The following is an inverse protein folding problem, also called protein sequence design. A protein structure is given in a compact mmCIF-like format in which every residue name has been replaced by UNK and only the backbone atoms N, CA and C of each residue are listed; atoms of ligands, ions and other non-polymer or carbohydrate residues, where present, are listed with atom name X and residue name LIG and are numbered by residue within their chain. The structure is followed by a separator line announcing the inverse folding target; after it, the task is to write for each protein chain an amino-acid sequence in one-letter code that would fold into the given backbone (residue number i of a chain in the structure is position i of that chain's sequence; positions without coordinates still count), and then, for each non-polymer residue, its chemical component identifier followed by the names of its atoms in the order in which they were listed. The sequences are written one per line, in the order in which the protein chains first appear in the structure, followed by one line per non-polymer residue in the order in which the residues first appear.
data_IF_986749553364
#
_entry.id   IF_986749553364
#
_cell.length_a   1.000
_cell.length_b   1.000
_cell.length_c   1.000
_cell.angle_alpha   90.00
_cell.angle_beta   90.00
_cell.angle_gamma   90.00
#
_symmetry.space_group_name_H-M   'P 1'
#
loop_
_entity.id
_entity.type
_entity.pdbx_description
1 polymer ?
#
# COMPACT_ATOMS: atom_id res chain seq x y z
N UNK A 1 17.72 6.39 -28.60
CA UNK A 1 17.49 5.50 -27.86
C UNK A 1 15.82 5.03 -28.01
N UNK A 2 15.47 4.46 -29.22
CA UNK A 2 14.19 3.98 -28.92
C UNK A 2 13.42 3.47 -28.02
N UNK A 3 12.51 3.67 -27.26
CA UNK A 3 11.97 2.88 -25.68
C UNK A 3 11.93 1.69 -26.56
N UNK A 4 11.98 0.90 -26.04
CA UNK A 4 11.31 -0.54 -25.95
C UNK A 4 9.77 -0.41 -25.51
N UNK A 5 9.04 -0.43 -26.43
CA UNK A 5 7.34 -0.14 -25.88
C UNK A 5 6.63 -1.46 -25.35
N UNK A 6 7.63 -2.12 -25.21
CA UNK A 6 6.92 -3.94 -24.61
C UNK A 6 7.50 -4.19 -22.97
N UNK A 7 8.49 -2.85 -22.81
CA UNK A 7 9.04 -2.53 -21.10
C UNK A 7 8.23 -2.30 -20.31
N UNK A 8 7.50 -3.27 -19.15
CA UNK A 8 6.65 -2.69 -17.95
C UNK A 8 7.27 -1.59 -17.33
N UNK A 9 6.48 -0.45 -17.63
CA UNK A 9 7.28 0.83 -17.03
C UNK A 9 5.75 1.54 -16.07
N UNK A 10 6.39 2.60 -15.12
CA UNK A 10 5.61 3.53 -14.80
C UNK A 10 6.66 4.75 -14.43
N UNK A 11 6.10 5.53 -15.29
CA UNK A 11 7.01 7.11 -15.04
C UNK A 11 5.97 8.35 -14.73
N UNK A 12 6.60 9.06 -13.56
CA UNK A 12 6.13 10.22 -12.77
C UNK A 12 6.11 11.03 -13.84
N UNK A 13 5.40 11.82 -13.88
CA UNK A 13 4.99 13.09 -15.01
C UNK A 13 5.52 14.17 -13.88
N UNK A 14 5.94 15.28 -14.33
CA UNK A 14 6.02 16.71 -14.01
C UNK A 14 4.84 17.13 -13.84
N UNK A 15 4.20 17.35 -12.55
CA UNK A 15 2.98 17.62 -12.08
C UNK A 15 1.59 17.13 -12.72
N UNK A 16 1.89 15.97 -13.13
CA UNK A 16 1.04 15.10 -13.92
C UNK A 16 0.70 13.74 -13.51
N UNK A 17 -0.04 12.82 -14.17
CA UNK A 17 -0.28 11.74 -14.16
C UNK A 17 0.71 10.47 -13.45
N UNK A 18 1.05 8.98 -12.88
CA UNK A 18 1.62 8.06 -13.67
C UNK A 18 1.54 7.81 -15.12
N UNK A 19 2.56 7.63 -16.05
CA UNK A 19 2.81 6.83 -17.00
C UNK A 19 3.06 5.77 -16.95
N UNK A 20 1.98 5.09 -17.35
CA UNK A 20 2.42 3.47 -17.74
C UNK A 20 1.93 2.92 -18.59
N UNK A 21 3.27 1.59 -19.38
CA UNK A 21 3.38 1.29 -20.57
C UNK A 21 3.75 -0.17 -20.20
N UNK A 22 3.58 -1.06 -20.91
CA UNK A 22 3.60 -2.38 -20.95
C UNK A 22 3.15 -3.25 -20.66
N UNK A 23 1.68 -2.50 -20.75
CA UNK A 23 0.62 -3.98 -20.50
C UNK A 23 0.58 -4.19 -19.03
N UNK A 24 1.23 -3.13 -17.84
CA UNK A 24 0.73 -3.70 -16.52
C UNK A 24 -0.45 -3.36 -16.01
N UNK A 25 -1.30 -4.84 -15.34
CA UNK A 25 -2.56 -4.99 -15.09
C UNK A 25 -2.88 -4.35 -13.59
N UNK A 26 -4.28 -3.77 -13.76
CA UNK A 26 -4.38 -2.88 -12.84
C UNK A 26 -5.30 -3.61 -12.10
N UNK A 27 -4.66 -4.67 -10.86
CA UNK A 27 -5.28 -5.19 -9.96
C UNK A 27 -6.46 -4.06 -9.27
N UNK A 28 -7.96 -4.66 -8.33
CA UNK A 28 -8.21 -3.81 -7.50
C UNK A 28 -8.46 -4.79 -6.57
N UNK A 29 -7.48 -4.96 -5.00
CA UNK A 29 -7.63 -5.75 -4.32
C UNK A 29 -8.82 -4.87 -3.41
N UNK A 30 -9.46 -5.36 -2.49
CA UNK A 30 -10.19 -5.09 -1.25
C UNK A 30 -10.50 -5.73 -0.27
N UNK A 31 -11.00 -5.41 0.75
CA UNK A 31 -10.75 -5.95 1.85
C UNK A 31 -11.76 -7.01 2.12
N UNK A 32 -11.37 -8.15 2.52
CA UNK A 32 -12.38 -9.29 2.72
C UNK A 32 -12.35 -9.16 4.43
N UNK A 33 -13.52 -9.16 5.05
CA UNK A 33 -13.93 -9.20 6.04
C UNK A 33 -14.83 -10.79 6.70
N UNK A 34 -14.47 -11.15 7.83
CA UNK A 34 -15.39 -11.90 8.35
C UNK A 34 -16.81 -12.14 8.77
N UNK A 35 -17.25 -12.89 9.13
CA UNK A 35 -18.71 -12.54 9.82
C UNK A 35 -19.06 -12.06 10.86
N UNK A 36 -17.98 -11.49 11.79
CA UNK A 36 -17.65 -10.41 13.18
C UNK A 36 -17.00 -9.35 11.75
N UNK A 37 -17.12 -8.87 10.55
CA UNK A 37 -16.56 -7.74 9.86
C UNK A 37 -15.36 -7.59 10.46
N UNK A 38 -14.13 -8.40 10.69
CA UNK A 38 -12.56 -8.32 10.80
C UNK A 38 -12.12 -8.69 9.59
N UNK A 39 -11.17 -7.33 9.31
CA UNK A 39 -10.42 -7.33 8.11
C UNK A 39 -9.33 -8.30 7.88
N UNK A 40 -9.72 -9.50 7.13
CA UNK A 40 -8.86 -10.80 7.71
C UNK A 40 -8.13 -11.59 6.26
N UNK A 41 -8.69 -10.87 5.03
CA UNK A 41 -8.10 -11.32 3.70
C UNK A 41 -8.22 -9.98 2.54
N UNK A 42 -7.29 -10.45 1.73
CA UNK A 42 -8.17 -10.07 0.19
C UNK A 42 -8.80 -10.29 -0.38
N UNK A 43 -9.41 -9.50 -1.24
CA UNK A 43 -10.10 -10.16 -2.40
C UNK A 43 -10.38 -9.60 -3.38
N UNK A 44 -9.59 -9.80 -4.48
CA UNK A 44 -9.47 -9.07 -5.73
C UNK A 44 -10.63 -8.71 -6.79
N UNK A 45 -10.99 -7.84 -6.96
CA UNK A 45 -12.46 -7.79 -7.93
C UNK A 45 -11.31 -7.48 -9.39
N UNK A 46 -12.72 -8.01 -10.33
CA UNK A 46 -12.32 -7.70 -11.74
C UNK A 46 -11.14 -6.50 -11.94
N UNK A 47 -10.03 -6.68 -12.74
CA UNK A 47 -8.67 -5.97 -13.50
C UNK A 47 -9.86 -4.91 -13.99
N UNK A 48 -9.13 -3.63 -14.00
CA UNK A 48 -9.57 -2.47 -14.35
C UNK A 48 -8.96 -2.70 -16.06
N UNK A 49 -10.49 -2.54 -16.91
CA UNK A 49 -9.93 -3.04 -18.67
C UNK A 49 -9.29 -1.38 -18.45
N UNK A 50 -7.78 -1.63 -19.77
CA UNK A 50 -7.03 -0.55 -19.60
C UNK A 50 -6.09 -0.73 -21.48
N UNK A 51 -5.59 0.10 -21.68
CA UNK A 51 -4.70 0.31 -23.05
C UNK A 51 -3.17 -0.12 -22.25
N UNK A 52 -2.49 -0.67 -23.36
CA UNK A 52 -1.19 -1.33 -23.06
C UNK A 52 0.01 -0.08 -22.58
N UNK A 53 -0.85 1.45 -22.76
CA UNK A 53 -0.02 2.41 -22.13
C UNK A 53 -1.54 2.99 -21.28
N UNK A 54 -1.33 3.95 -20.47
CA UNK A 54 -2.48 4.51 -19.80
C UNK A 54 -2.15 5.71 -18.92
N UNK A 55 -2.70 6.85 -18.31
CA UNK A 55 -2.25 7.81 -17.78
C UNK A 55 -2.75 7.12 -15.91
N UNK A 56 -2.51 6.84 -15.19
CA UNK A 56 -3.07 7.08 -13.90
C UNK A 56 -3.33 8.45 -13.18
N UNK A 57 -4.07 8.76 -12.62
CA UNK A 57 -4.29 9.77 -11.37
C UNK A 57 -3.43 10.19 -10.75
N UNK A 58 -2.57 10.86 -10.21
CA UNK A 58 -2.40 11.18 -9.18
C UNK A 58 -2.40 12.16 -8.01
N UNK A 59 -2.85 12.96 -9.07
CA UNK A 59 -3.63 14.12 -8.07
C UNK A 59 -4.78 14.30 -6.90
N UNK A 60 -5.28 13.14 -7.40
CA UNK A 60 -6.95 12.69 -6.76
C UNK A 60 -8.28 13.69 -7.39
N UNK A 61 -7.61 14.67 -8.11
CA UNK A 61 -8.88 15.29 -8.68
C UNK A 61 -9.54 14.54 -9.78
N UNK A 62 -9.10 13.49 -10.45
CA UNK A 62 -10.02 13.06 -11.41
C UNK A 62 -11.67 12.17 -11.33
N UNK A 63 -11.96 12.60 -12.29
CA UNK A 63 -13.57 12.15 -12.08
C UNK A 63 -13.34 10.99 -12.53
N UNK A 64 -12.63 10.64 -13.46
CA UNK A 64 -12.58 9.11 -14.38
C UNK A 64 -11.67 7.75 -13.46
N UNK A 65 -11.34 8.03 -12.13
CA UNK A 65 -10.52 7.53 -11.72
C UNK A 65 -10.62 5.70 -12.02
N UNK A 66 -9.40 4.75 -12.00
CA UNK A 66 -8.19 5.82 -11.39
C UNK A 66 -7.46 6.15 -12.76
N UNK A 67 -8.07 6.73 -13.75
CA UNK A 67 -7.26 7.03 -15.00
C UNK A 67 -7.05 8.93 -14.99
N UNK A 68 -6.21 9.64 -15.18
CA UNK A 68 -6.21 10.78 -15.75
C UNK A 68 -7.03 11.48 -16.43
N UNK A 69 -7.93 12.42 -16.12
CA UNK A 69 -8.93 13.34 -17.47
C UNK A 69 -8.53 15.00 -17.49
N UNK A 70 -6.91 14.89 -17.13
CA UNK A 70 -6.58 16.01 -17.13
C UNK A 70 -6.84 17.57 -16.26
N UNK A 71 -7.89 16.78 -15.31
CA UNK A 71 -8.03 18.21 -13.96
C UNK A 71 -6.72 18.24 -13.14
N UNK A 72 -5.19 17.55 -13.19
CA UNK A 72 -4.56 18.34 -12.94
C UNK A 72 -4.00 19.37 -13.32
N UNK A 73 -4.90 20.12 -14.53
CA UNK A 73 -3.75 21.51 -15.01
C UNK A 73 -4.65 22.25 -14.28
N UNK A 74 -5.97 22.52 -14.00
CA UNK A 74 -6.58 23.42 -13.06
C UNK A 74 -7.72 22.83 -11.85
N UNK A 75 -7.37 23.06 -10.51
CA UNK A 75 -6.03 23.74 -9.97
C UNK A 75 -5.23 23.33 -10.75
N UNK A 76 -3.43 23.89 -10.89
CA UNK A 76 -2.61 23.31 -11.12
C UNK A 76 -1.77 22.15 -9.77
N UNK A 77 -2.00 20.78 -10.30
CA UNK A 77 -1.31 19.99 -9.68
C UNK A 77 -0.20 20.39 -9.06
N UNK A 78 0.80 20.70 -8.10
CA UNK A 78 2.03 20.30 -7.45
C UNK A 78 2.50 19.44 -7.33
N UNK A 79 3.11 18.89 -7.87
CA UNK A 79 3.42 16.75 -7.85
C UNK A 79 5.00 16.77 -6.69
N UNK A 80 6.04 18.22 -6.74
CA UNK A 80 6.91 17.71 -6.18
C UNK A 80 6.46 16.79 -4.50
N UNK A 81 8.27 16.11 -4.66
CA UNK A 81 8.20 14.94 -3.97
C UNK A 81 8.39 16.27 -2.39
N UNK A 82 7.60 16.34 -1.46
CA UNK A 82 8.17 17.14 -0.49
C UNK A 82 8.29 16.51 1.12
N UNK A 83 8.28 14.91 0.83
CA UNK A 83 8.59 14.33 2.00
C UNK A 83 9.98 14.29 2.60
N UNK A 84 10.38 13.86 3.85
CA UNK A 84 10.93 14.16 4.76
C UNK A 84 12.18 12.89 4.59
N UNK A 85 13.68 13.18 3.68
CA UNK A 85 14.80 12.71 4.00
C UNK A 85 15.33 11.59 5.49
N UNK A 86 14.35 12.27 6.17
CA UNK A 86 15.17 11.95 7.85
C UNK A 86 14.77 10.42 7.98
N UNK A 87 15.73 9.94 9.33
CA UNK A 87 15.65 8.73 9.66
C UNK A 87 13.80 7.74 10.00
N UNK A 88 14.08 6.76 9.43
CA UNK A 88 12.52 6.07 10.06
C UNK A 88 12.42 5.96 11.44
N UNK A 89 13.51 6.09 12.20
CA UNK A 89 13.31 5.63 13.38
C UNK A 89 13.76 6.53 14.14
N UNK A 90 13.21 7.96 13.85
CA UNK A 90 13.26 8.77 14.55
C UNK A 90 11.86 8.45 15.06
N UNK A 91 10.90 8.18 14.08
CA UNK A 91 9.43 8.57 14.99
C UNK A 91 8.40 6.83 14.97
N UNK A 92 9.29 5.86 14.45
CA UNK A 92 8.81 4.55 14.46
C UNK A 92 8.58 3.71 15.85
N UNK A 93 7.33 3.36 16.70
CA UNK A 93 7.47 2.25 17.72
C UNK A 93 7.72 0.71 17.48
N UNK A 94 9.08 0.38 18.21
CA UNK A 94 9.71 -0.96 17.68
C UNK A 94 8.90 -1.32 18.93
N UNK A 95 8.61 -2.69 18.77
CA UNK A 95 8.21 -3.42 19.91
C UNK A 95 8.69 -4.72 19.85
N UNK A 96 9.41 -5.15 20.83
CA UNK A 96 10.25 -6.69 20.49
C UNK A 96 9.95 -7.19 21.14
N UNK A 97 9.88 -8.60 20.63
CA UNK A 97 9.44 -10.01 20.35
C UNK A 97 10.36 -11.42 20.82
N UNK A 98 10.09 -12.30 21.26
CA UNK A 98 10.78 -13.27 21.35
C UNK A 98 11.35 -14.04 20.04
N UNK A 99 10.66 -14.21 19.15
CA UNK A 99 11.23 -14.49 17.53
C UNK A 99 11.08 -13.17 16.52
N UNK A 100 10.31 -12.09 16.36
CA UNK A 100 10.00 -11.28 15.49
C UNK A 100 9.84 -9.78 16.16
N UNK A 101 10.23 -8.86 16.09
CA UNK A 101 10.23 -7.39 16.28
C UNK A 101 9.39 -6.78 14.86
N UNK A 102 8.50 -5.92 15.89
CA UNK A 102 7.21 -5.26 15.08
C UNK A 102 8.17 -3.81 15.38
N UNK A 103 8.29 -2.89 14.09
CA UNK A 103 7.95 -2.08 13.71
C UNK A 103 7.06 -1.34 13.02
N UNK A 104 5.91 -0.04 13.79
CA UNK A 104 4.87 0.23 13.35
C UNK A 104 5.25 1.95 13.73
N UNK A 105 4.68 2.06 12.12
CA UNK A 105 4.55 3.55 11.85
C UNK A 105 3.04 4.19 11.47
N UNK A 106 2.47 4.85 12.56
CA UNK A 106 1.42 5.21 12.70
C UNK A 106 0.94 6.48 12.06
N UNK A 107 2.18 6.94 11.45
CA UNK A 107 1.74 8.12 10.59
C UNK A 107 1.27 7.47 9.15
N UNK A 108 1.92 6.35 8.91
CA UNK A 108 1.01 5.63 7.50
C UNK A 108 0.05 4.60 7.31
N UNK A 109 -0.79 4.97 8.41
CA UNK A 109 -2.23 4.26 8.74
C UNK A 109 -3.07 4.72 7.73
N UNK A 110 -3.58 3.42 6.89
CA UNK A 110 -4.49 3.34 5.27
C UNK A 110 -6.05 2.61 6.38
N UNK A 111 -5.94 2.63 7.50
CA UNK A 111 -7.39 2.19 8.39
C UNK A 111 -7.89 1.08 7.71
N UNK A 112 -6.90 0.19 7.00
CA UNK A 112 -7.67 -1.02 6.41
C UNK A 112 -7.68 -2.09 7.57
N UNK A 113 -7.34 -2.02 8.83
CA UNK A 113 -7.36 -2.94 10.13
C UNK A 113 -7.06 -4.45 9.89
N UNK A 114 -6.48 -4.88 8.83
CA UNK A 114 -5.68 -6.23 9.04
C UNK A 114 -5.00 -6.01 10.26
N UNK A 115 -4.55 -5.22 11.33
CA UNK A 115 -3.79 -5.38 12.41
C UNK A 115 -4.59 -5.24 14.16
N UNK A 116 -5.52 -6.00 13.71
CA UNK A 116 -6.92 -6.08 14.45
C UNK A 116 -7.71 -7.25 14.29
N UNK A 117 -7.62 -8.26 13.70
CA UNK A 117 -8.39 -9.53 13.70
C UNK A 117 -7.79 -10.58 14.64
N UNK A 118 -8.55 -10.89 15.51
CA UNK A 118 -7.88 -12.26 16.56
C UNK A 118 -6.93 -11.49 17.29
N UNK A 119 -6.89 -10.47 17.75
CA UNK A 119 -6.08 -9.38 18.65
C UNK A 119 -4.98 -8.50 17.72
N UNK A 120 -4.37 -7.69 18.36
CA UNK A 120 -3.85 -6.66 18.43
C UNK A 120 -2.46 -7.04 17.65
N UNK A 121 -1.92 -7.03 16.49
CA UNK A 121 -0.47 -7.30 16.24
C UNK A 121 0.46 -6.67 17.14
N UNK A 122 0.38 -5.30 18.09
CA UNK A 122 1.13 -4.86 19.07
C UNK A 122 1.04 -5.96 20.43
N UNK A 123 0.17 -6.40 20.64
CA UNK A 123 0.10 -7.58 21.30
C UNK A 123 0.52 -8.76 21.35
N UNK A 124 0.41 -9.46 20.09
CA UNK A 124 0.93 -10.59 19.63
C UNK A 124 2.10 -10.45 19.44
N UNK A 125 2.68 -9.35 19.08
CA UNK A 125 4.61 -9.74 18.70
C UNK A 125 5.32 -10.28 20.24
N UNK A 126 4.87 -10.25 21.39
CA UNK A 126 5.54 -10.71 22.44
C UNK A 126 5.22 -12.27 22.79
N UNK A 127 4.26 -12.73 21.80
CA UNK A 127 4.40 -14.26 21.61
C UNK A 127 4.41 -14.68 20.41
N UNK A 128 5.10 -14.35 19.55
CA UNK A 128 6.30 -14.67 18.44
C UNK A 128 6.57 -16.10 18.33
N UNK A 129 6.94 -16.83 19.58
CA UNK A 129 7.37 -17.75 19.86
C UNK A 129 6.65 -19.07 20.06
N UNK A 130 5.13 -18.70 19.80
CA UNK A 130 4.03 -19.58 19.59
C UNK A 130 3.38 -19.43 18.16
N UNK A 131 3.52 -21.05 17.24
CA UNK A 131 3.33 -21.13 15.96
C UNK A 131 2.14 -20.69 15.50
N UNK A 132 1.14 -20.22 16.09
CA UNK A 132 0.17 -20.29 15.57
C UNK A 132 -0.36 -19.04 15.50
N UNK A 133 0.42 -18.15 16.67
CA UNK A 133 0.10 -16.51 16.88
C UNK A 133 1.36 -16.16 15.64
N UNK A 134 2.43 -16.75 15.58
CA UNK A 134 3.45 -16.09 14.81
C UNK A 134 2.52 -15.71 13.76
N UNK A 135 1.75 -17.05 13.00
CA UNK A 135 1.63 -16.96 11.91
C UNK A 135 0.05 -16.15 11.46
N UNK A 136 -0.19 -15.78 12.65
CA UNK A 136 -1.26 -14.46 12.56
C UNK A 136 -0.98 -13.49 12.36
N UNK A 137 0.60 -13.19 13.32
CA UNK A 137 0.87 -11.95 13.08
C UNK A 137 1.71 -11.33 12.05
N UNK A 138 2.08 -12.66 11.25
CA UNK A 138 2.99 -12.32 10.10
C UNK A 138 1.91 -11.98 9.17
N UNK A 139 1.07 -12.71 8.88
CA UNK A 139 -0.41 -12.58 7.98
C UNK A 139 -0.72 -11.02 8.40
N UNK A 140 -0.99 -10.65 9.92
CA UNK A 140 -1.67 -9.48 10.01
C UNK A 140 -1.28 -7.99 9.30
N UNK A 141 0.57 -8.61 9.72
CA UNK A 141 1.75 -7.17 9.51
C UNK A 141 1.85 -7.33 7.38
N UNK A 142 1.80 -8.47 6.83
CA UNK A 142 1.86 -8.35 5.17
C UNK A 142 0.64 -7.98 4.79
N UNK A 143 -0.23 -7.76 5.37
CA UNK A 143 -1.74 -7.37 5.13
C UNK A 143 -1.71 -6.04 5.04
N UNK A 144 -1.30 -5.51 5.66
CA UNK A 144 -1.48 -4.14 6.24
C UNK A 144 -0.88 -3.51 4.34
N UNK A 145 -1.93 -2.24 3.91
CA UNK A 145 -1.44 -1.84 2.56
C UNK A 145 -0.20 -0.78 2.81
N UNK A 146 -0.44 0.10 3.67
CA UNK A 146 0.45 1.27 3.63
C UNK A 146 1.85 0.93 4.28
N UNK A 147 2.50 0.09 4.94
CA UNK A 147 3.79 -0.26 5.16
C UNK A 147 3.97 -0.07 6.29
N UNK A 148 2.66 0.28 7.42
CA UNK A 148 2.82 1.18 8.59
C UNK A 148 3.23 -0.18 9.77
N UNK A 149 3.12 -1.18 8.92
CA UNK A 149 3.82 -2.51 9.72
C UNK A 149 4.75 -3.32 9.36
N UNK A 150 6.25 -3.32 10.20
CA UNK A 150 7.28 -4.43 9.01
C UNK A 150 7.42 -5.01 10.77
N UNK A 151 7.63 -6.40 10.19
CA UNK A 151 8.09 -7.44 10.95
C UNK A 151 9.72 -7.77 10.50
N UNK A 152 10.43 -8.44 11.13
CA UNK A 152 11.72 -8.47 10.66
C UNK A 152 11.91 -9.06 12.41
N UNK A 153 13.22 -10.05 12.08
CA UNK A 153 14.08 -10.69 13.03
C UNK A 153 15.72 -10.46 13.34
#
# INVERSE_FOLDING_TARGET
MAQDKNQARVAVSKDGPYLVSGDVPLAVPTIGVDSEGQSTSWQTRPAVTHEAAYARCRCGGSSNKPFCDGTHLRPRFQGAETTSRRSQSEWVKVFDGPVLWLTNDESLCAFARFCDPNGQVRTQVVRTDDPETRATFVRQVNDCPSGRLTAWD
#
